data_IF_403675841874
#
_entry.id   IF_403675841874
#
_cell.length_a   1.000
_cell.length_b   1.000
_cell.length_c   1.000
_cell.angle_alpha   90.00
_cell.angle_beta   90.00
_cell.angle_gamma   90.00
#
_symmetry.space_group_name_H-M   'P 1'
#
loop_
_entity.id
_entity.type
_entity.pdbx_description
1 polymer ?
#
# COMPACT_ATOMS: atom_id res chain seq x y z
N UNK A 1 23.52 -8.51 1.64
CA UNK A 1 22.95 -7.37 2.52
C UNK A 1 21.27 -7.95 2.19
N UNK A 2 20.35 -7.73 2.77
CA UNK A 2 19.06 -8.26 2.78
C UNK A 2 18.20 -6.56 3.36
N UNK A 3 16.92 -6.25 2.75
CA UNK A 3 16.19 -5.19 3.42
C UNK A 3 14.69 -5.82 2.56
N UNK A 4 13.65 -5.14 3.46
CA UNK A 4 12.58 -5.39 2.78
C UNK A 4 11.70 -4.20 1.93
N UNK A 5 11.08 -4.00 1.42
CA UNK A 5 10.49 -2.87 -0.19
C UNK A 5 9.24 -3.22 -0.28
N UNK A 6 8.76 -2.12 -0.24
CA UNK A 6 7.27 -2.01 -1.57
C UNK A 6 7.34 -2.04 -3.15
N UNK A 7 6.83 -2.95 -4.08
CA UNK A 7 7.39 -3.17 -5.39
C UNK A 7 6.06 -2.43 -5.44
N UNK A 8 6.93 -0.96 -6.10
CA UNK A 8 6.32 0.36 -6.85
C UNK A 8 6.83 -0.14 -8.55
N UNK A 9 5.37 -0.24 -9.55
CA UNK A 9 5.86 -0.92 -10.97
C UNK A 9 6.84 -1.12 -11.15
N UNK A 10 8.40 -0.47 -11.33
CA UNK A 10 9.83 -1.04 -11.80
C UNK A 10 10.83 -0.98 -10.69
N UNK A 11 10.24 -0.39 -9.54
CA UNK A 11 11.55 0.00 -8.24
C UNK A 11 10.66 -0.47 -7.25
N UNK A 12 11.80 -0.90 -6.21
CA UNK A 12 11.71 -1.26 -4.57
C UNK A 12 11.59 -0.50 -3.81
N UNK A 13 10.70 0.27 -3.03
CA UNK A 13 10.62 1.66 -2.85
C UNK A 13 10.95 1.30 -1.35
N UNK A 14 11.99 1.77 -0.61
CA UNK A 14 12.38 1.90 0.46
C UNK A 14 11.40 1.58 1.85
N UNK A 15 10.62 1.10 2.89
CA UNK A 15 9.86 1.15 3.75
C UNK A 15 9.98 2.19 4.32
N UNK A 16 8.92 2.79 4.84
CA UNK A 16 8.76 3.95 6.17
C UNK A 16 9.28 3.45 7.22
N UNK A 17 9.54 4.81 7.59
CA UNK A 17 10.95 4.35 9.06
C UNK A 17 9.38 4.27 10.17
N UNK A 18 9.78 3.13 11.58
CA UNK A 18 11.17 2.44 11.60
C UNK A 18 11.37 0.92 11.36
N UNK A 19 10.89 0.58 9.98
CA UNK A 19 10.78 -0.92 9.26
C UNK A 19 12.03 -0.90 8.34
N UNK A 20 12.61 0.69 7.24
CA UNK A 20 13.66 0.89 6.79
C UNK A 20 14.55 -0.07 7.49
N UNK A 21 15.30 -0.79 7.56
CA UNK A 21 16.46 -2.18 7.76
C UNK A 21 16.77 -2.53 7.04
N UNK A 22 18.42 -2.03 6.75
CA UNK A 22 19.41 -3.31 5.79
C UNK A 22 19.78 -4.11 7.01
N UNK A 23 20.34 -5.67 6.55
CA UNK A 23 20.87 -6.42 7.35
C UNK A 23 21.73 -7.36 6.45
N UNK A 24 23.27 -7.46 7.07
CA UNK A 24 23.82 -8.66 6.86
C UNK A 24 23.36 -9.75 7.09
N UNK A 25 23.44 -10.85 5.96
CA UNK A 25 23.33 -12.24 7.04
C UNK A 25 24.19 -12.70 6.14
N UNK A 26 24.83 -13.59 6.82
CA UNK A 26 26.05 -14.39 6.50
C UNK A 26 25.38 -15.94 6.31
N UNK A 27 26.00 -16.56 5.17
CA UNK A 27 25.37 -17.71 4.00
C UNK A 27 23.97 -18.43 5.58
N UNK A 28 23.42 -19.10 4.61
CA UNK A 28 22.69 -20.31 6.02
C UNK A 28 21.64 -19.99 6.72
N UNK A 29 21.80 -18.61 7.52
CA UNK A 29 21.73 -17.96 8.28
C UNK A 29 20.13 -17.50 8.28
N UNK A 30 18.96 -17.83 9.03
CA UNK A 30 17.65 -16.91 9.49
C UNK A 30 17.89 -15.29 9.86
N UNK A 31 17.16 -14.55 8.77
CA UNK A 31 16.93 -13.14 9.50
C UNK A 31 15.40 -12.93 9.89
N UNK A 32 14.92 -12.05 10.81
CA UNK A 32 13.97 -11.26 11.09
C UNK A 32 13.96 -10.20 10.42
N UNK A 33 12.89 -9.66 9.85
CA UNK A 33 13.12 -8.63 8.94
C UNK A 33 11.61 -7.45 9.76
N UNK A 34 11.57 -6.53 10.14
CA UNK A 34 10.15 -5.80 10.70
C UNK A 34 9.64 -5.60 9.68
N UNK A 35 8.22 -5.11 9.56
CA UNK A 35 7.12 -4.51 8.55
C UNK A 35 6.02 -4.43 9.50
N UNK A 36 5.07 -3.34 8.73
CA UNK A 36 4.03 -2.58 9.50
C UNK A 36 3.06 -3.58 9.29
N UNK A 37 2.82 -3.85 7.75
CA UNK A 37 1.46 -4.57 6.97
C UNK A 37 2.08 -5.78 6.14
N UNK A 38 1.03 -6.66 6.21
CA UNK A 38 0.98 -7.74 5.53
C UNK A 38 0.62 -7.39 4.43
N UNK A 39 0.88 -7.05 3.31
CA UNK A 39 0.83 -6.24 1.69
C UNK A 39 1.29 -6.86 0.52
N UNK A 40 0.62 -6.95 -0.53
CA UNK A 40 0.81 -7.96 -1.51
C UNK A 40 2.28 -7.44 -2.37
N UNK A 41 2.54 -5.92 -2.37
CA UNK A 41 4.10 -5.52 -3.10
C UNK A 41 4.90 -5.91 -1.91
N UNK A 42 4.74 -6.32 -0.80
CA UNK A 42 5.97 -6.51 -0.03
C UNK A 42 7.03 -7.28 -0.58
N UNK A 43 8.24 -6.86 -0.83
CA UNK A 43 9.10 -7.98 -1.47
C UNK A 43 10.54 -7.71 -0.29
N UNK A 44 11.47 -9.00 -0.62
CA UNK A 44 12.79 -9.18 0.01
C UNK A 44 13.21 -8.51 -1.45
N UNK A 45 14.67 -7.91 -0.82
CA UNK A 45 15.89 -7.39 -2.35
C UNK A 45 17.19 -7.85 -1.07
N UNK A 46 17.89 -8.28 -1.87
CA UNK A 46 19.12 -8.67 -1.35
C UNK A 46 20.29 -8.68 -2.66
N UNK A 47 21.39 -8.20 -1.96
CA UNK A 47 22.53 -7.71 -2.50
C UNK A 47 23.85 -8.09 -2.32
N UNK A 48 24.99 -8.47 -2.91
CA UNK A 48 26.20 -8.70 -1.90
C UNK A 48 26.66 -7.35 -1.33
N UNK A 49 27.75 -7.56 -0.28
CA UNK A 49 28.89 -6.12 -0.03
C UNK A 49 29.74 -5.73 -1.18
N UNK A 50 29.15 -5.31 -2.31
CA UNK A 50 30.47 -5.06 -3.46
C UNK A 50 29.48 -3.44 -3.95
N UNK A 51 30.07 -2.60 -4.77
CA UNK A 51 29.77 -1.46 -5.12
C UNK A 51 29.00 -2.10 -6.22
N UNK A 52 27.73 -1.24 -6.41
CA UNK A 52 27.07 -1.97 -7.82
C UNK A 52 26.63 -3.35 -7.96
N UNK A 53 26.46 -4.00 -7.04
CA UNK A 53 26.41 -5.13 -6.95
C UNK A 53 25.05 -5.43 -7.44
N UNK A 54 24.49 -6.70 -8.34
CA UNK A 54 22.93 -6.72 -8.71
C UNK A 54 22.15 -7.15 -7.67
N UNK A 55 21.02 -6.41 -7.58
CA UNK A 55 19.97 -6.89 -6.66
C UNK A 55 19.14 -7.40 -7.14
N UNK A 56 18.94 -8.80 -6.41
CA UNK A 56 18.19 -9.94 -6.39
C UNK A 56 16.39 -9.58 -5.64
N UNK A 57 15.40 -9.44 -6.30
CA UNK A 57 14.09 -9.46 -5.60
C UNK A 57 13.14 -10.43 -5.89
N UNK A 58 12.48 -10.77 -4.57
CA UNK A 58 11.55 -11.62 -4.28
C UNK A 58 10.38 -11.21 -3.47
N UNK A 59 8.96 -11.54 -4.61
CA UNK A 59 7.97 -10.91 -3.41
C UNK A 59 7.21 -12.12 -3.26
N UNK A 60 7.55 -13.00 -2.44
CA UNK A 60 6.13 -13.63 -2.30
C UNK A 60 5.01 -13.48 -1.64
N UNK A 61 4.72 -12.48 -1.27
CA UNK A 61 3.06 -11.87 -0.97
C UNK A 61 2.23 -11.73 -1.77
N UNK A 62 2.95 -11.53 -2.97
CA UNK A 62 2.05 -11.26 -4.28
C UNK A 62 0.73 -12.20 -4.94
N UNK A 63 1.22 -13.39 -4.56
CA UNK A 63 0.06 -14.32 -4.85
C UNK A 63 -0.73 -15.19 -3.48
N UNK A 64 0.03 -14.23 -2.45
CA UNK A 64 -1.01 -14.69 -1.08
C UNK A 64 -2.05 -14.01 -0.92
N UNK A 65 -3.66 -14.87 -0.67
CA UNK A 65 -4.63 -14.31 -0.69
C UNK A 65 -4.61 -13.38 1.08
N UNK A 66 -3.84 -14.00 1.80
CA UNK A 66 -4.42 -13.06 3.12
C UNK A 66 -3.74 -11.60 2.92
N UNK A 67 -3.17 -11.62 2.35
CA UNK A 67 -2.00 -10.30 2.13
C UNK A 67 -2.87 -9.09 1.25
N UNK A 68 -4.16 -9.61 0.81
CA UNK A 68 -5.34 -8.21 0.27
C UNK A 68 -6.44 -8.58 1.30
N UNK A 69 -6.33 -9.05 2.55
CA UNK A 69 -7.21 -8.63 3.50
C UNK A 69 -6.92 -7.40 4.10
N UNK A 70 -7.64 -7.31 5.23
CA UNK A 70 -7.27 -6.31 6.38
C UNK A 70 -6.15 -4.99 6.22
N UNK A 71 -5.53 -5.72 6.12
CA UNK A 71 -4.06 -5.25 6.50
C UNK A 71 -3.74 -4.13 5.41
N UNK A 72 -4.03 -4.74 4.26
CA UNK A 72 -3.61 -3.72 2.90
C UNK A 72 -4.38 -2.49 2.79
N UNK A 73 -5.95 -3.01 3.37
CA UNK A 73 -6.96 -1.72 3.86
C UNK A 73 -6.39 -0.77 4.88
N UNK A 74 -5.72 -1.11 5.88
CA UNK A 74 -5.45 -0.40 6.90
C UNK A 74 -3.69 0.05 6.46
N UNK A 75 -3.26 0.23 5.45
CA UNK A 75 -1.83 0.76 4.95
C UNK A 75 -2.73 1.85 4.25
N UNK A 76 -3.51 1.99 3.58
CA UNK A 76 -3.99 2.99 2.90
C UNK A 76 -4.76 4.70 3.54
N UNK A 77 -4.00 5.47 3.23
CA UNK A 77 -4.51 6.32 3.76
C UNK A 77 -5.52 7.54 2.74
N UNK A 78 -6.19 8.67 3.13
CA UNK A 78 -7.03 8.98 2.55
C UNK A 78 -6.67 10.50 2.99
N UNK A 79 -6.73 11.52 1.86
CA UNK A 79 -6.33 13.08 2.14
C UNK A 79 -7.51 13.70 1.63
N UNK A 80 -8.44 14.39 2.12
CA UNK A 80 -9.47 15.06 2.02
C UNK A 80 -8.63 16.68 1.38
N UNK A 81 -8.79 17.27 0.25
CA UNK A 81 -8.55 18.15 -0.59
C UNK A 81 -9.76 19.42 -0.94
N UNK A 82 -10.71 18.98 0.15
CA UNK A 82 -11.76 19.70 0.04
C UNK A 82 -11.59 20.90 1.17
N UNK A 83 -10.88 21.82 0.23
CA UNK A 83 -10.24 23.32 1.47
C UNK A 83 -11.76 23.99 0.72
N UNK A 84 -12.54 25.00 1.34
CA UNK A 84 -12.77 26.17 1.64
C UNK A 84 -13.39 26.93 0.51
N UNK A 85 -12.99 26.74 -1.09
CA UNK A 85 -13.74 27.95 -1.59
C UNK A 85 -14.62 27.74 -3.27
N UNK A 86 -14.34 26.45 -3.65
CA UNK A 86 -15.53 26.13 -4.83
C UNK A 86 -15.90 24.95 -4.75
N UNK A 87 -17.23 24.36 -5.27
CA UNK A 87 -18.02 23.25 -5.13
C UNK A 87 -17.48 21.99 -5.50
N UNK A 88 -16.12 22.11 -5.30
CA UNK A 88 -15.48 20.46 -5.66
C UNK A 88 -14.55 19.81 -4.66
N UNK A 89 -15.30 18.71 -4.06
CA UNK A 89 -15.75 17.63 -3.32
C UNK A 89 -13.96 16.45 -3.63
N UNK A 90 -13.07 16.31 -3.44
CA UNK A 90 -11.45 16.07 -3.72
C UNK A 90 -10.59 15.36 -3.01
N UNK A 91 -10.93 14.21 -3.36
CA UNK A 91 -10.36 13.20 -2.43
C UNK A 91 -9.37 11.97 -2.77
N UNK A 92 -8.16 12.37 -2.21
CA UNK A 92 -6.53 11.07 -2.81
C UNK A 92 -6.68 10.00 -1.71
N UNK A 93 -6.71 8.76 -2.76
CA UNK A 93 -6.39 7.83 -1.99
C UNK A 93 -4.87 7.41 -2.50
N UNK A 94 -3.75 7.40 -0.75
CA UNK A 94 -2.66 6.97 -1.01
C UNK A 94 -2.46 5.16 -0.45
N UNK A 95 -1.69 4.52 -0.80
CA UNK A 95 -1.45 3.33 -0.78
C UNK A 95 -0.07 2.58 -0.91
N UNK A 96 0.32 1.57 0.23
CA UNK A 96 1.46 1.18 0.20
C UNK A 96 1.73 0.37 -1.12
N UNK A 97 0.71 -0.23 -1.67
CA UNK A 97 0.56 -0.70 -2.82
C UNK A 97 0.15 -0.31 -4.08
N UNK A 98 0.20 -1.07 -5.45
CA UNK A 98 -0.55 -0.23 -6.60
C UNK A 98 -2.05 -0.71 -6.66
N UNK A 99 -2.87 -0.37 -6.40
CA UNK A 99 -4.23 -0.33 -6.61
C UNK A 99 -4.99 -0.19 -7.73
N UNK A 100 -5.89 -0.55 -8.42
CA UNK A 100 -7.29 -0.35 -8.86
C UNK A 100 -8.53 0.32 -7.97
N UNK A 101 -8.82 1.03 -7.36
CA UNK A 101 -9.65 1.05 -6.62
C UNK A 101 -10.74 1.35 -7.10
N UNK A 102 -12.11 1.38 -6.88
CA UNK A 102 -13.35 1.78 -7.52
C UNK A 102 -14.21 2.75 -6.04
N UNK A 103 -14.80 3.67 -5.90
CA UNK A 103 -15.24 4.20 -4.91
C UNK A 103 -16.37 4.92 -5.21
N UNK A 104 -17.42 5.11 -4.52
CA UNK A 104 -18.85 5.13 -4.83
C UNK A 104 -19.74 6.10 -3.40
N UNK A 105 -19.79 7.48 -3.78
CA UNK A 105 -20.36 8.33 -2.64
C UNK A 105 -21.19 7.14 -1.70
N UNK A 106 -21.44 7.22 -0.38
CA UNK A 106 -22.86 6.85 0.61
C UNK A 106 -23.14 7.86 1.38
N UNK A 107 -24.51 7.56 1.64
CA UNK A 107 -25.15 8.42 2.25
C UNK A 107 -25.21 7.91 3.84
N UNK A 108 -25.84 8.55 4.59
CA UNK A 108 -25.76 8.01 6.59
C UNK A 108 -26.93 9.28 6.96
N UNK A 109 -28.05 8.43 6.91
CA UNK A 109 -29.32 9.11 7.45
C UNK A 109 -28.33 9.91 9.38
N UNK A 110 -28.31 8.72 9.58
CA UNK A 110 -28.18 9.14 11.40
C UNK A 110 -26.50 9.09 11.70
N UNK A 111 -26.03 9.98 12.51
CA UNK A 111 -24.56 10.13 12.04
C UNK A 111 -23.72 9.31 13.73
N UNK A 112 -24.54 8.09 13.90
CA UNK A 112 -23.75 6.71 14.43
C UNK A 112 -23.37 6.16 14.21
N UNK A 113 -21.92 5.93 14.15
CA UNK A 113 -21.04 5.10 14.09
C UNK A 113 -21.08 3.84 13.49
N UNK A 114 -22.01 3.19 13.89
CA UNK A 114 -22.14 1.90 13.24
C UNK A 114 -23.25 1.63 12.43
N UNK A 115 -24.26 2.92 11.84
CA UNK A 115 -25.54 2.94 11.10
C UNK A 115 -25.10 3.11 9.60
N UNK A 116 -25.78 2.15 9.05
CA UNK A 116 -25.48 1.68 7.81
C UNK A 116 -25.49 2.65 6.72
N UNK A 117 -24.15 2.51 5.49
CA UNK A 117 -23.71 3.73 4.71
C UNK A 117 -24.97 2.84 3.33
N UNK A 118 -25.84 3.61 2.54
CA UNK A 118 -26.50 3.23 1.43
C UNK A 118 -26.03 4.34 0.46
N UNK A 119 -25.45 3.50 -0.61
CA UNK A 119 -24.73 3.70 -1.56
C UNK A 119 -25.66 4.82 -2.22
N UNK A 120 -25.16 5.99 -2.89
CA UNK A 120 -25.50 7.03 -3.83
C UNK A 120 -25.47 6.33 -5.15
N UNK A 121 -26.80 6.15 -5.72
CA UNK A 121 -27.04 5.46 -6.96
C UNK A 121 -26.00 6.30 -8.70
N UNK A 122 -24.92 6.04 -9.34
CA UNK A 122 -24.59 6.72 -9.92
C UNK A 122 -23.48 7.81 -9.96
N UNK A 123 -22.85 7.73 -8.32
CA UNK A 123 -21.98 7.92 -8.12
C UNK A 123 -20.20 7.18 -7.73
N UNK A 124 -20.25 6.17 -8.69
CA UNK A 124 -18.88 5.68 -8.94
C UNK A 124 -18.22 6.13 -9.73
N UNK A 125 -16.55 5.93 -8.98
CA UNK A 125 -15.43 6.41 -9.59
C UNK A 125 -14.66 5.40 -9.72
N UNK A 126 -13.89 4.94 -10.94
CA UNK A 126 -12.81 4.15 -10.88
C UNK A 126 -11.67 5.24 -11.84
N UNK A 127 -10.31 4.51 -11.50
CA UNK A 127 -9.44 5.02 -12.06
C UNK A 127 -9.50 5.01 -13.61
N UNK A 128 -10.00 4.27 -14.11
CA UNK A 128 -9.47 3.74 -15.38
C UNK A 128 -10.67 4.95 -16.50
N UNK A 129 -11.54 6.18 -15.62
CA UNK A 129 -12.64 6.75 -16.48
C UNK A 129 -11.30 8.10 -16.69
N UNK A 130 -10.27 8.17 -16.58
CA UNK A 130 -9.49 9.15 -17.13
C UNK A 130 -8.81 8.93 -18.17
N UNK A 131 -9.03 9.15 -19.30
CA UNK A 131 -9.29 9.34 -20.55
C UNK A 131 -8.98 10.07 -21.50
#
# INVERSE_FOLDING_TARGET
MVRLCHQLALECEELPRPFHRQVLVPGGRRVSLPYEFLVPCLCIEASYLHHDSPRSKRCPFREEPAAYGPELWSSVRFHDYSASSKDQMAMVLSASCPLHPRATLCWREVAAETAPCHDVPNSTASEEEQV
#
